data_IF_122385315701
#
_entry.id   IF_122385315701
#
_cell.length_a   1.000
_cell.length_b   1.000
_cell.length_c   1.000
_cell.angle_alpha   90.00
_cell.angle_beta   90.00
_cell.angle_gamma   90.00
#
_symmetry.space_group_name_H-M   'P 1'
#
loop_
_entity.id
_entity.type
_entity.pdbx_description
1 polymer ?
#
# COMPACT_ATOMS: atom_id res chain seq x y z
N UNK A 1 8.14 -7.76 26.98
CA UNK A 1 7.51 -8.66 25.88
C UNK A 1 8.04 -8.54 24.93
N UNK A 2 9.55 -10.07 24.55
CA UNK A 2 10.09 -9.91 23.61
C UNK A 2 9.55 -10.48 22.03
N UNK A 3 9.08 -9.90 20.65
CA UNK A 3 8.21 -11.03 20.07
C UNK A 3 9.17 -12.19 20.18
N UNK A 4 7.89 -13.12 19.59
CA UNK A 4 8.19 -14.78 19.08
C UNK A 4 9.27 -14.50 17.81
N UNK A 5 10.72 -15.79 18.13
CA UNK A 5 10.99 -15.95 17.36
C UNK A 5 10.68 -16.25 16.32
N UNK A 6 10.31 -15.96 15.38
CA UNK A 6 9.90 -16.77 14.14
C UNK A 6 11.79 -17.50 13.54
N UNK A 7 11.04 -18.82 13.79
CA UNK A 7 12.14 -19.39 12.78
C UNK A 7 12.66 -19.86 11.62
N UNK A 8 13.43 -19.86 11.35
CA UNK A 8 14.46 -20.21 10.21
C UNK A 8 13.80 -19.67 8.71
N UNK A 9 12.51 -20.39 8.78
CA UNK A 9 11.82 -20.04 7.60
C UNK A 9 10.78 -19.74 7.81
N UNK A 10 10.03 -18.33 7.69
CA UNK A 10 8.58 -17.81 7.82
C UNK A 10 7.36 -18.33 6.69
N UNK A 11 6.81 -19.26 6.45
CA UNK A 11 6.18 -19.82 5.65
C UNK A 11 4.80 -19.32 6.01
N UNK A 12 4.11 -18.56 5.20
CA UNK A 12 2.33 -18.11 5.83
C UNK A 12 1.40 -18.65 4.69
N UNK A 13 0.89 -19.76 4.87
CA UNK A 13 -0.27 -20.38 3.72
C UNK A 13 0.61 -20.11 2.67
N UNK A 14 1.38 -21.10 2.93
CA UNK A 14 2.58 -21.05 1.49
C UNK A 14 3.19 -20.43 0.67
N UNK A 15 3.25 -18.72 1.63
CA UNK A 15 3.79 -18.07 1.06
C UNK A 15 5.45 -17.41 1.58
N UNK A 16 6.85 -17.62 0.95
CA UNK A 16 7.64 -17.25 1.41
C UNK A 16 8.36 -15.69 2.22
N UNK A 17 8.49 -15.34 3.08
CA UNK A 17 8.50 -14.44 3.32
C UNK A 17 10.20 -13.62 2.93
N UNK A 18 10.07 -12.83 2.05
CA UNK A 18 11.38 -12.69 1.34
C UNK A 18 12.48 -11.91 2.75
N UNK A 19 13.53 -12.64 2.46
CA UNK A 19 14.83 -12.60 3.62
C UNK A 19 15.75 -11.94 2.69
N UNK A 20 16.14 -11.29 1.50
CA UNK A 20 17.31 -10.94 0.74
C UNK A 20 17.61 -9.14 1.78
N UNK A 21 19.20 -9.10 1.77
CA UNK A 21 19.14 -7.37 2.25
C UNK A 21 18.21 -6.81 1.78
N UNK A 22 17.74 -6.30 0.82
CA UNK A 22 16.60 -5.38 0.73
C UNK A 22 14.70 -5.41 1.13
N UNK A 23 14.63 -6.93 1.02
CA UNK A 23 13.71 -6.78 2.01
C UNK A 23 13.57 -6.58 3.26
N UNK A 24 14.80 -6.92 4.17
CA UNK A 24 15.29 -6.95 5.42
C UNK A 24 15.15 -5.56 5.50
N UNK A 25 15.55 -4.73 4.64
CA UNK A 25 15.99 -2.99 5.27
C UNK A 25 14.37 -2.67 4.92
N UNK A 26 13.67 -2.94 3.82
CA UNK A 26 11.90 -2.86 3.56
C UNK A 26 11.57 -2.96 4.89
N UNK A 27 11.57 -4.10 5.19
CA UNK A 27 10.49 -4.16 6.48
C UNK A 27 11.11 -3.38 7.90
N UNK A 28 12.55 -3.54 7.84
CA UNK A 28 12.98 -2.46 9.49
C UNK A 28 12.48 -0.94 8.70
N UNK A 29 12.64 -0.18 7.93
CA UNK A 29 12.13 0.42 7.40
C UNK A 29 10.62 1.03 7.38
N UNK A 30 9.46 0.12 6.91
CA UNK A 30 8.39 0.08 7.66
C UNK A 30 8.04 -0.11 9.28
N UNK A 31 9.37 -0.86 9.89
CA UNK A 31 8.61 -1.02 11.01
C UNK A 31 8.78 0.42 12.12
N UNK A 32 9.93 0.66 11.30
CA UNK A 32 10.27 2.48 12.47
C UNK A 32 9.26 3.56 11.92
N UNK A 33 8.73 3.61 10.39
CA UNK A 33 7.82 4.39 10.05
C UNK A 33 6.51 4.58 10.22
N UNK A 34 6.39 3.63 10.02
CA UNK A 34 4.76 2.73 9.98
C UNK A 34 3.52 3.32 11.33
N UNK A 35 2.77 3.69 11.62
CA UNK A 35 1.87 3.17 12.88
C UNK A 35 1.93 1.95 12.63
N UNK A 36 1.46 0.91 13.73
CA UNK A 36 1.21 -0.88 13.53
C UNK A 36 0.23 -0.92 12.74
N UNK A 37 -1.20 0.19 12.34
CA UNK A 37 -2.00 -0.57 11.85
C UNK A 37 -1.81 -0.77 10.52
N UNK A 38 -0.78 0.12 9.62
CA UNK A 38 -0.05 0.62 8.54
C UNK A 38 0.95 -0.49 8.35
N UNK A 39 1.39 -1.33 9.14
CA UNK A 39 2.42 -2.28 9.63
C UNK A 39 1.87 -3.68 9.07
N UNK A 40 0.78 -3.56 9.59
CA UNK A 40 0.11 -4.81 9.50
C UNK A 40 -0.72 -4.95 8.27
N UNK A 41 -1.26 -3.99 7.81
CA UNK A 41 -1.34 -4.04 6.61
C UNK A 41 -0.75 -4.38 5.80
N UNK A 42 0.36 -3.42 5.19
CA UNK A 42 1.34 -4.11 4.93
C UNK A 42 2.07 -5.45 4.69
N UNK A 43 2.23 -5.91 5.74
CA UNK A 43 1.90 -7.57 5.60
C UNK A 43 1.15 -8.36 5.73
N UNK A 44 -0.30 -8.04 5.17
CA UNK A 44 -1.04 -8.43 4.44
C UNK A 44 -1.13 -8.15 3.40
N UNK A 45 -1.15 -7.47 2.93
CA UNK A 45 -0.97 -6.71 1.52
C UNK A 45 0.08 -7.79 0.70
N UNK A 46 1.10 -7.97 1.33
CA UNK A 46 2.31 -8.87 0.39
C UNK A 46 1.94 -10.18 0.32
N UNK A 47 1.67 -10.90 1.69
CA UNK A 47 0.79 -12.24 1.56
C UNK A 47 -0.52 -12.50 0.47
N UNK A 48 -0.91 -11.65 0.67
CA UNK A 48 -2.21 -11.82 -0.51
C UNK A 48 -2.10 -11.56 -1.81
N UNK A 49 -0.81 -10.52 -1.97
CA UNK A 49 -0.45 -10.24 -3.52
C UNK A 49 0.26 -11.44 -3.91
N UNK A 50 1.21 -12.19 -3.31
CA UNK A 50 1.60 -13.00 -3.61
C UNK A 50 0.63 -14.41 -3.62
N UNK A 51 -0.29 -14.84 -3.14
CA UNK A 51 -1.32 -15.52 -3.22
C UNK A 51 -1.85 -15.36 -4.38
N UNK A 52 -2.45 -14.28 -5.16
CA UNK A 52 -2.89 -13.61 -5.89
C UNK A 52 -2.03 -14.16 -7.51
N UNK A 53 -0.51 -13.50 -7.16
CA UNK A 53 0.17 -13.87 -7.79
C UNK A 53 0.28 -15.27 -8.18
N UNK A 54 0.70 -16.01 -7.31
CA UNK A 54 0.86 -17.41 -7.52
C UNK A 54 -0.87 -18.09 -8.38
N UNK A 55 -1.86 -18.15 -7.59
CA UNK A 55 -2.77 -18.35 -8.52
C UNK A 55 -3.41 -18.18 -9.92
N UNK A 56 -2.62 -16.52 -10.13
CA UNK A 56 -2.87 -16.22 -11.79
C UNK A 56 -1.93 -17.09 -12.47
N UNK A 57 -1.16 -17.38 -11.99
CA UNK A 57 0.13 -17.80 -12.93
C UNK A 57 1.02 -16.78 -13.36
N UNK A 58 1.02 -15.57 -12.17
CA UNK A 58 1.39 -14.19 -12.41
C UNK A 58 3.18 -14.26 -12.17
N UNK A 59 4.33 -13.99 -13.00
CA UNK A 59 5.50 -13.85 -12.02
C UNK A 59 5.73 -12.15 -12.20
N UNK A 60 5.87 -12.42 -10.84
CA UNK A 60 6.69 -11.21 -10.04
C UNK A 60 8.02 -11.52 -9.32
N UNK A 61 9.25 -10.59 -9.66
CA UNK A 61 10.18 -10.43 -8.50
C UNK A 61 9.70 -10.01 -6.68
N UNK A 62 9.90 -11.19 -6.36
CA UNK A 62 9.12 -11.47 -4.99
C UNK A 62 9.65 -10.04 -4.01
N UNK A 63 10.88 -9.90 -4.26
CA UNK A 63 11.62 -8.91 -3.35
C UNK A 63 10.81 -7.39 -3.35
N UNK A 64 10.76 -7.08 -4.96
CA UNK A 64 10.23 -5.83 -5.42
C UNK A 64 8.75 -5.95 -5.35
N UNK A 65 8.22 -7.04 -5.18
CA UNK A 65 6.23 -7.33 -4.56
C UNK A 65 6.34 -7.07 -2.81
N UNK A 66 7.47 -7.62 -2.24
CA UNK A 66 7.67 -7.55 -0.87
C UNK A 66 7.83 -5.80 -0.44
N UNK A 67 8.82 -5.28 -1.17
CA UNK A 67 9.30 -3.69 -1.09
C UNK A 67 7.98 -2.73 -1.37
N UNK A 68 7.51 -2.91 -2.68
CA UNK A 68 6.31 -2.29 -3.01
C UNK A 68 5.16 -2.42 -1.90
N UNK A 69 5.00 -3.61 -1.26
CA UNK A 69 3.68 -3.59 0.01
C UNK A 69 4.48 -3.04 1.19
N UNK A 70 5.25 -2.70 1.83
CA UNK A 70 6.01 -2.26 2.27
C UNK A 70 5.98 -0.77 2.62
N UNK A 71 6.34 -0.32 1.19
CA UNK A 71 6.50 0.77 0.94
C UNK A 71 4.96 1.43 0.09
N UNK A 72 4.02 1.01 -0.10
CA UNK A 72 2.86 1.65 -0.26
C UNK A 72 2.76 2.30 0.27
N UNK A 73 2.32 2.27 2.06
CA UNK A 73 1.64 3.81 2.39
C UNK A 73 2.96 4.47 3.03
N UNK A 74 4.17 4.27 2.63
CA UNK A 74 5.21 5.07 3.25
C UNK A 74 5.19 6.75 3.36
N UNK A 75 4.60 7.29 2.64
CA UNK A 75 4.17 8.30 2.29
C UNK A 75 3.24 8.65 3.37
N UNK A 76 2.51 8.32 4.50
CA UNK A 76 2.13 8.51 5.07
C UNK A 76 2.56 8.42 6.84
N UNK A 77 3.95 8.32 6.52
CA UNK A 77 4.63 8.59 7.64
C UNK A 77 5.14 9.44 7.98
N UNK A 78 5.67 10.25 9.65
CA UNK A 78 5.60 11.27 10.04
C UNK A 78 7.23 11.80 9.13
N UNK A 79 8.13 11.16 8.57
CA UNK A 79 8.92 11.72 7.84
C UNK A 79 8.43 12.57 6.56
N UNK A 80 7.37 12.44 5.90
CA UNK A 80 6.55 13.22 5.74
C UNK A 80 5.50 13.97 5.66
N UNK A 81 5.32 14.28 6.46
CA UNK A 81 4.40 15.69 7.66
C UNK A 81 5.03 16.61 6.92
N UNK A 82 5.54 16.91 6.07
CA UNK A 82 5.91 18.19 5.78
C UNK A 82 5.69 18.47 3.47
N UNK A 83 5.51 16.92 3.42
CA UNK A 83 5.59 16.72 1.81
C UNK A 83 4.36 17.44 1.17
N UNK A 84 4.19 17.79 0.13
CA UNK A 84 2.99 18.38 -0.49
C UNK A 84 2.72 17.74 -1.90
N UNK A 85 3.47 16.44 -1.69
CA UNK A 85 2.70 15.56 -2.84
C UNK A 85 2.06 14.34 -2.34
N UNK A 86 1.13 13.92 -3.29
CA UNK A 86 0.16 12.48 -3.00
C UNK A 86 1.15 11.67 -2.03
N UNK A 87 0.74 10.51 -0.85
CA UNK A 87 1.48 10.31 -0.29
C UNK A 87 1.58 8.74 -0.95
N UNK A 88 0.76 8.43 -2.18
CA UNK A 88 1.55 7.32 -2.86
C UNK A 88 2.69 7.39 -3.67
N UNK A 89 3.06 8.79 -4.13
CA UNK A 89 3.98 9.27 -5.24
C UNK A 89 5.28 9.06 -3.72
N UNK A 90 5.03 9.69 -2.68
CA UNK A 90 6.09 9.90 -1.52
C UNK A 90 6.64 8.35 -1.49
N UNK A 91 5.47 7.30 -0.91
CA UNK A 91 6.17 6.46 -1.03
C UNK A 91 6.75 5.49 -2.63
N UNK A 92 6.35 5.78 -2.95
CA UNK A 92 6.94 5.43 -4.80
C UNK A 92 8.28 5.74 -5.10
N UNK A 93 8.59 6.96 -4.83
CA UNK A 93 9.94 7.56 -4.85
C UNK A 93 11.06 6.98 -3.88
N UNK A 94 10.41 6.69 -2.60
CA UNK A 94 11.28 5.97 -1.19
C UNK A 94 11.47 4.29 -1.75
N UNK A 95 10.76 4.40 -2.47
CA UNK A 95 10.58 2.96 -2.62
C UNK A 95 12.05 2.17 -4.16
N UNK A 96 11.62 3.58 -4.96
CA UNK A 96 12.29 3.10 -6.06
C UNK A 96 14.06 3.47 -5.17
N UNK A 97 14.28 4.40 -4.70
CA UNK A 97 15.16 5.22 -3.89
C UNK A 97 15.88 3.65 -2.86
N UNK A 98 15.30 3.14 -2.59
CA UNK A 98 15.97 1.68 -1.72
C UNK A 98 15.74 0.78 -2.68
N UNK A 99 15.41 0.61 -3.93
CA UNK A 99 15.97 -0.75 -5.08
C UNK A 99 16.99 -0.54 -5.64
N UNK A 100 17.19 1.36 -6.06
CA UNK A 100 17.71 1.32 -6.61
C UNK A 100 19.46 1.19 -6.00
N UNK A 101 19.62 1.67 -4.33
CA UNK A 101 20.36 1.89 -3.48
C UNK A 101 21.38 0.24 -3.23
N UNK A 102 20.27 -0.80 -3.52
CA UNK A 102 20.73 -2.27 -3.65
C UNK A 102 20.65 -3.09 -4.74
N UNK A 103 20.52 -2.07 -5.72
CA UNK A 103 21.26 -2.97 -7.10
C UNK A 103 20.46 -3.02 -8.17
N UNK A 104 18.89 -3.16 -7.67
CA UNK A 104 17.81 -3.47 -8.88
C UNK A 104 17.60 -2.65 -10.07
N UNK A 105 17.46 -3.31 -11.28
CA UNK A 105 17.36 -3.24 -12.17
C UNK A 105 16.59 -1.73 -12.72
N UNK A 106 16.67 -1.40 -13.66
CA UNK A 106 15.76 -0.36 -14.05
C UNK A 106 13.94 -0.06 -14.20
N UNK A 107 14.09 -1.65 -14.62
CA UNK A 107 12.88 -2.57 -14.71
C UNK A 107 12.15 -2.28 -13.65
N UNK A 108 12.60 -3.13 -12.27
CA UNK A 108 12.21 -3.23 -11.29
C UNK A 108 11.52 -2.18 -10.24
N UNK A 109 12.53 -0.94 -10.55
CA UNK A 109 12.30 0.21 -9.62
C UNK A 109 11.14 0.78 -10.51
N UNK A 110 11.02 0.85 -11.73
CA UNK A 110 9.88 1.46 -12.18
C UNK A 110 8.50 0.86 -12.13
N UNK A 111 8.70 -0.40 -12.24
CA UNK A 111 7.74 -1.95 -12.02
C UNK A 111 7.00 -1.03 -10.80
N UNK A 112 8.07 -1.43 -9.23
CA UNK A 112 8.01 -0.94 -7.95
C UNK A 112 6.90 0.69 -7.95
N UNK A 113 7.80 1.24 -8.51
CA UNK A 113 7.29 3.11 -8.23
C UNK A 113 6.01 3.34 -8.89
N UNK A 114 5.32 2.25 -10.44
CA UNK A 114 3.91 2.58 -10.62
C UNK A 114 3.27 1.49 -10.28
N UNK A 115 3.58 0.69 -9.43
CA UNK A 115 2.68 -0.41 -8.98
C UNK A 115 2.40 0.29 -7.11
N UNK A 116 3.52 1.03 -7.00
CA UNK A 116 2.41 1.93 -5.74
C UNK A 116 2.36 2.89 -6.24
N UNK A 117 2.51 4.36 -6.86
CA UNK A 117 1.90 5.33 -7.00
C UNK A 117 0.68 4.92 -7.65
N UNK A 118 -0.12 3.79 -7.88
CA UNK A 118 -1.51 3.56 -8.87
C UNK A 118 -2.05 2.40 -7.83
N UNK A 119 -1.48 1.98 -6.76
CA UNK A 119 -2.09 1.12 -5.89
C UNK A 119 -3.54 1.69 -5.63
N UNK A 120 -4.39 2.77 -5.66
CA UNK A 120 -5.37 3.66 -5.10
C UNK A 120 -6.33 3.86 -6.33
N UNK A 121 -5.58 3.39 -7.45
CA UNK A 121 -6.17 3.92 -8.72
C UNK A 121 -7.27 2.94 -9.23
N UNK A 122 -8.77 2.98 -9.31
CA UNK A 122 -9.30 1.75 -10.08
C UNK A 122 -8.75 1.34 -11.00
N UNK A 123 -8.70 0.31 -11.99
CA UNK A 123 -9.07 0.00 -13.26
C UNK A 123 -7.59 0.27 -13.90
N UNK A 124 -6.61 1.37 -13.11
CA UNK A 124 -5.34 1.29 -13.95
C UNK A 124 -4.11 0.80 -13.53
N UNK A 125 -4.14 -0.55 -12.48
CA UNK A 125 -2.85 -0.80 -12.30
C UNK A 125 -2.81 -2.59 -12.91
N UNK A 126 -4.53 -2.96 -12.93
CA UNK A 126 -4.09 -4.45 -13.63
C UNK A 126 -3.52 -4.06 -15.48
N UNK A 127 -3.55 -2.84 -15.89
CA UNK A 127 -3.25 -2.76 -16.76
C UNK A 127 -1.75 -2.03 -17.57
N UNK A 128 -1.25 -2.07 -16.23
CA UNK A 128 0.33 -0.74 -16.22
C UNK A 128 1.31 -2.65 -16.16
N UNK A 129 1.31 -3.13 -14.99
CA UNK A 129 1.90 -4.31 -14.89
C UNK A 129 1.86 -5.63 -14.25
N UNK A 130 2.09 -6.50 -13.91
CA UNK A 130 1.76 -7.83 -13.27
C UNK A 130 1.88 -7.38 -11.98
N UNK A 131 2.83 -6.90 -11.51
CA UNK A 131 3.23 -6.36 -9.48
C UNK A 131 2.26 -5.36 -9.67
N UNK A 132 1.71 -4.21 -10.11
CA UNK A 132 0.91 -3.20 -9.86
C UNK A 132 -1.02 -4.22 -9.91
N UNK A 133 -1.05 -4.98 -10.83
CA UNK A 133 -2.02 -5.40 -11.05
C UNK A 133 -2.69 -6.11 -9.30
N UNK A 134 -1.21 -6.97 -9.47
CA UNK A 134 -1.58 -7.85 -7.85
C UNK A 134 -1.35 -7.07 -6.34
N UNK A 135 -0.81 -6.31 -6.52
CA UNK A 135 -0.34 -5.15 -5.42
C UNK A 135 -1.48 -4.57 -4.80
N UNK A 136 -2.52 -4.20 -6.38
CA UNK A 136 -3.73 -2.99 -5.87
C UNK A 136 -4.85 -4.19 -5.79
N UNK A 137 -4.81 -5.01 -6.44
CA UNK A 137 -5.94 -6.13 -6.17
C UNK A 137 -5.74 -6.63 -4.35
N UNK A 138 -4.81 -6.98 -3.85
CA UNK A 138 -4.43 -7.20 -2.62
C UNK A 138 -4.70 -6.24 -1.40
N UNK A 139 -4.13 -4.73 -1.81
CA UNK A 139 -4.78 -3.40 -1.20
C UNK A 139 -6.31 -3.27 -1.05
N UNK A 140 -6.91 -4.06 -1.86
CA UNK A 140 -8.51 -4.07 -1.81
C UNK A 140 -9.12 -5.30 -1.03
N UNK A 141 -8.82 -6.52 -1.39
CA UNK A 141 -8.87 -7.39 -0.39
C UNK A 141 -8.63 -7.39 0.94
N UNK A 142 -7.51 -6.58 1.70
CA UNK A 142 -7.55 -6.23 2.77
C UNK A 142 -8.09 -5.44 3.23
N UNK A 143 -8.61 -4.39 2.49
CA UNK A 143 -9.59 -2.97 3.12
C UNK A 143 -10.90 -3.62 2.70
N UNK A 144 -11.10 -3.75 1.87
CA UNK A 144 -12.43 -3.94 1.68
C UNK A 144 -13.27 -5.27 1.43
N UNK A 145 -12.32 -6.45 1.36
CA UNK A 145 -12.44 -7.87 1.86
C UNK A 145 -13.01 -7.99 -0.05
N UNK A 146 -12.59 -7.22 -1.53
CA UNK A 146 -12.44 -7.32 -2.69
C UNK A 146 -11.59 -8.88 -2.78
N UNK A 147 -12.94 -9.54 -3.92
CA UNK A 147 -12.37 -10.81 -4.22
C UNK A 147 -12.39 -11.78 -3.19
N UNK A 148 -12.85 -11.67 -1.89
CA UNK A 148 -12.86 -12.53 -0.58
C UNK A 148 -12.71 -14.06 -1.02
N UNK A 149 -13.83 -14.30 -1.73
CA UNK A 149 -14.27 -15.96 -2.32
C UNK A 149 -13.12 -16.48 -3.03
N UNK A 150 -12.13 -15.47 -3.39
CA UNK A 150 -10.62 -15.82 -4.67
C UNK A 150 -10.17 -16.96 -3.74
N UNK A 151 -9.76 -16.36 -1.98
CA UNK A 151 -9.05 -17.06 -1.53
C UNK A 151 -9.61 -17.80 -0.11
N UNK A 152 -9.13 -18.91 0.13
CA UNK A 152 -10.00 -20.06 0.61
C UNK A 152 -9.64 -19.46 2.33
N UNK A 153 -10.85 -20.29 3.16
CA UNK A 153 -10.87 -19.95 4.00
C UNK A 153 -9.57 -19.88 5.21
N UNK A 154 -8.94 -21.47 4.85
CA UNK A 154 -7.68 -21.72 5.34
C UNK A 154 -6.57 -20.75 4.94
N UNK A 155 -6.64 -19.85 4.08
CA UNK A 155 -5.47 -18.87 3.67
C UNK A 155 -5.86 -17.74 4.09
N UNK A 156 -7.22 -17.28 3.92
CA UNK A 156 -7.78 -16.10 4.88
C UNK A 156 -7.19 -16.37 6.11
N UNK A 157 -7.73 -17.26 7.07
CA UNK A 157 -7.76 -17.37 8.64
C UNK A 157 -6.05 -17.60 8.97
N UNK A 158 -4.98 -17.85 8.01
CA UNK A 158 -3.93 -18.62 8.58
C UNK A 158 -3.12 -17.25 8.20
N UNK A 159 -3.53 -16.03 6.84
CA UNK A 159 -3.02 -14.46 6.96
C UNK A 159 -3.18 -13.61 8.45
N UNK A 160 -4.64 -13.93 8.54
CA UNK A 160 -5.20 -13.24 9.50
C UNK A 160 -4.62 -13.81 11.08
N UNK A 161 -4.37 -15.05 11.00
CA UNK A 161 -3.57 -15.85 12.45
C UNK A 161 -1.84 -15.39 12.34
N UNK A 162 -1.39 -14.62 11.06
CA UNK A 162 -0.29 -14.19 11.25
C UNK A 162 0.07 -12.69 11.71
N UNK A 163 -0.87 -11.93 11.02
CA UNK A 163 -0.66 -10.27 11.02
C UNK A 163 -2.49 -10.07 11.24
N UNK A 164 -2.66 -10.04 12.48
CA UNK A 164 -3.90 -10.12 13.13
C UNK A 164 -4.24 -8.07 12.99
N UNK A 165 -5.25 -8.33 12.36
CA UNK A 165 -6.15 -6.79 11.74
C UNK A 165 -6.10 -5.81 13.30
N UNK A 166 -6.62 -6.65 14.74
CA UNK A 166 -7.09 -5.79 16.02
C UNK A 166 -8.87 -5.75 15.85
N UNK A 167 -8.67 -5.37 17.08
CA UNK A 167 -9.93 -5.27 17.21
C UNK A 167 -10.80 -3.97 16.55
N UNK A 168 -10.05 -2.72 16.42
CA UNK A 168 -10.54 -1.92 15.96
C UNK A 168 -10.25 -1.31 14.59
N UNK A 169 -9.04 -2.08 13.79
CA UNK A 169 -9.04 -2.00 12.17
C UNK A 169 -9.41 -1.02 11.85
N UNK A 170 -10.55 -0.96 11.15
CA UNK A 170 -11.53 -0.39 10.39
C UNK A 170 -11.31 1.25 10.70
N UNK A 171 -11.53 1.89 11.81
CA UNK A 171 -11.22 2.74 12.20
C UNK A 171 -9.82 2.82 12.51
N UNK A 172 -8.96 2.08 13.12
CA UNK A 172 -7.61 2.50 13.26
C UNK A 172 -6.76 2.85 12.01
N UNK A 173 -7.48 1.92 10.65
CA UNK A 173 -6.78 2.02 9.70
C UNK A 173 -7.14 3.55 8.71
N UNK A 174 -8.73 3.99 8.68
CA UNK A 174 -9.25 5.24 8.33
C UNK A 174 -8.78 6.54 9.06
N UNK A 175 -8.62 6.57 10.34
CA UNK A 175 -7.52 7.37 11.15
C UNK A 175 -6.33 7.81 10.98
N UNK A 176 -4.98 6.69 10.74
CA UNK A 176 -3.92 6.38 9.88
C UNK A 176 -3.28 7.30 8.99
N UNK A 177 -4.23 7.29 8.09
CA UNK A 177 -4.40 7.50 6.66
C UNK A 177 -4.80 8.95 6.97
N UNK A 178 -6.10 9.50 7.11
CA UNK A 178 -6.62 10.86 7.82
C UNK A 178 -5.30 11.40 8.21
N UNK A 179 -5.05 11.12 9.20
CA UNK A 179 -3.39 11.72 9.99
C UNK A 179 -2.35 11.97 9.22
N UNK A 180 -2.12 11.01 8.18
CA UNK A 180 -0.99 11.34 7.25
C UNK A 180 -1.55 12.24 6.07
N UNK A 181 -3.17 12.24 5.72
CA UNK A 181 -2.96 13.40 4.45
C UNK A 181 -3.58 14.73 5.14
N UNK A 182 -3.98 15.02 5.98
CA UNK A 182 -4.66 16.44 6.78
C UNK A 182 -4.09 17.42 6.84
N UNK A 183 -2.37 17.41 6.46
CA UNK A 183 -1.67 18.43 6.31
C UNK A 183 -1.39 18.67 4.90
N UNK A 184 -2.07 18.10 3.78
CA UNK A 184 -1.78 18.63 2.55
C UNK A 184 -3.16 17.66 1.56
N UNK A 185 -4.49 18.70 1.94
CA UNK A 185 -5.79 18.00 1.61
C UNK A 185 -6.14 17.96 0.17
N UNK A 186 -5.59 19.24 -0.23
CA UNK A 186 -5.26 19.71 -1.96
C UNK A 186 -5.18 18.38 -2.90
N UNK A 187 -4.36 17.86 -2.20
CA UNK A 187 -3.08 16.39 -2.86
C UNK A 187 -4.52 15.49 -2.95
N UNK A 188 -5.57 15.35 -2.02
CA UNK A 188 -6.16 14.49 -2.20
C UNK A 188 -7.22 14.36 -2.95
N UNK A 189 -7.53 15.26 -3.69
CA UNK A 189 -8.76 15.51 -4.84
C UNK A 189 -8.09 14.44 -6.21
N UNK A 190 -9.63 13.56 -6.14
CA UNK A 190 -9.81 12.62 -7.31
C UNK A 190 -9.41 11.80 -6.65
N UNK A 191 -9.13 11.16 -5.26
CA UNK A 191 -8.57 9.99 -4.58
C UNK A 191 -9.64 9.16 -3.50
N UNK A 192 -9.18 8.38 -2.77
CA UNK A 192 -9.94 7.51 -2.47
C UNK A 192 -9.74 8.18 -0.66
N UNK A 193 -8.74 9.07 -0.65
CA UNK A 193 -8.42 9.98 0.76
C UNK A 193 -9.38 11.15 0.66
N UNK A 194 -10.19 11.76 -0.31
CA UNK A 194 -10.71 12.46 -0.12
C UNK A 194 -12.32 12.19 0.83
N UNK A 195 -12.68 11.39 0.44
CA UNK A 195 -13.25 10.46 1.30
C UNK A 195 -13.02 10.04 2.72
N UNK A 196 -12.11 9.76 3.04
CA UNK A 196 -11.41 9.62 4.42
C UNK A 196 -11.43 11.22 5.28
N UNK A 197 -11.58 11.88 4.27
CA UNK A 197 -11.05 13.69 4.89
C UNK A 197 -12.43 13.69 5.07
N UNK A 198 -13.27 13.78 4.17
CA UNK A 198 -14.79 13.99 4.35
C UNK A 198 -15.25 13.34 5.72
N UNK A 199 -15.13 12.71 6.28
CA UNK A 199 -15.34 11.48 7.23
C UNK A 199 -15.29 12.17 8.18
N UNK A 200 -13.34 12.25 8.48
CA UNK A 200 -12.64 12.96 9.87
C UNK A 200 -12.68 13.96 9.78
N UNK A 201 -12.58 15.43 9.11
CA UNK A 201 -13.00 16.43 8.97
C UNK A 201 -13.96 17.12 8.72
N UNK A 202 -14.93 17.83 9.60
CA UNK A 202 -16.25 18.25 8.91
C UNK A 202 -16.07 19.71 8.40
N UNK A 203 -15.06 20.56 8.34
CA UNK A 203 -14.68 21.59 8.27
C UNK A 203 -13.36 21.20 6.40
N UNK A 204 -13.41 19.95 6.02
CA UNK A 204 -12.56 19.52 4.63
C UNK A 204 -13.82 19.92 3.63
N UNK A 205 -13.58 20.91 2.98
CA UNK A 205 -13.86 21.05 1.73
C UNK A 205 -13.56 20.49 0.34
N UNK A 206 -14.08 19.22 -0.04
CA UNK A 206 -14.06 18.43 -1.05
C UNK A 206 -14.06 19.40 -2.48
N UNK A 207 -13.09 19.34 -2.96
CA UNK A 207 -12.60 19.84 -4.76
C UNK A 207 -13.61 19.48 -5.59
N UNK A 208 -14.51 20.40 -6.08
CA UNK A 208 -15.02 20.24 -7.29
C UNK A 208 -15.08 20.66 -8.84
N UNK A 209 -14.46 19.41 -9.71
CA UNK A 209 -14.21 19.16 -10.75
C UNK A 209 -15.28 19.98 -12.10
N UNK A 210 -16.16 19.65 -11.90
CA UNK A 210 -17.44 20.50 -13.11
C UNK A 210 -17.36 22.16 -12.58
N UNK A 211 -17.31 22.61 -11.19
CA UNK A 211 -17.21 23.79 -10.29
C UNK A 211 -15.97 24.96 -10.99
N UNK A 212 -14.82 23.48 -11.46
CA UNK A 212 -13.79 24.12 -12.28
C UNK A 212 -13.55 24.12 -13.63
N UNK A 213 -14.40 23.12 -14.35
CA UNK A 213 -14.96 23.56 -15.39
C UNK A 213 -15.60 24.48 -15.86
N UNK A 214 -16.40 24.98 -15.23
CA UNK A 214 -17.93 26.35 -15.63
C UNK A 214 -17.20 27.16 -15.05
N UNK A 215 -16.07 27.34 -14.00
CA UNK A 215 -15.05 28.66 -13.48
C UNK A 215 -14.06 28.88 -14.42
N UNK A 216 -13.77 28.02 -15.55
CA UNK A 216 -12.77 28.22 -16.47
C UNK A 216 -13.02 29.68 -16.89
N UNK A 217 -11.57 30.04 -17.27
CA UNK A 217 -11.51 31.42 -17.75
C UNK A 217 -11.72 31.53 -19.45
N UNK A 218 -11.68 30.01 -20.18
CA UNK A 218 -11.94 29.76 -22.19
C UNK A 218 -13.31 30.49 -21.90
N UNK A 219 -13.22 31.05 -23.27
CA UNK A 219 -14.68 31.76 -23.84
C UNK A 219 -15.17 30.20 -24.75
N UNK A 220 -16.25 30.56 -24.48
CA UNK A 220 -16.75 29.09 -25.46
C UNK A 220 -18.05 29.21 -26.40
#
# INVERSE_FOLDING_TARGET
>A
MRPGSFGADADIVGIRIPRTSVALAAAESAHAALPAVLLGHAHRVFVFAALNARRGGIVCDMDSLYVSSMYANMGLSAAYAHSSARYELDGADAARGLLRYYGASAQAQDDAWNAIALHTSPGIPERVSPLAKVLAAAVCTDLVAAHFETHTDGERAGVLAAYPRGKHFRHEIIGAIGRGVAHRPETTFGTRSADILDRLDPEYCRGNYCGQILGSRWQD
#
